data_IF_743654280800
#
_entry.id   IF_743654280800
#
_cell.length_a   1.000
_cell.length_b   1.000
_cell.length_c   1.000
_cell.angle_alpha   90.00
_cell.angle_beta   90.00
_cell.angle_gamma   90.00
#
_symmetry.space_group_name_H-M   'P 1'
#
loop_
_entity.id
_entity.type
_entity.pdbx_description
1 polymer ?
#
# COMPACT_ATOMS: atom_id res chain seq x y z
N UNK A 1 20.83 13.73 7.33
CA UNK A 1 20.95 12.15 6.95
C UNK A 1 18.98 11.57 6.63
N UNK A 2 18.35 12.78 6.59
CA UNK A 2 16.75 13.12 6.77
C UNK A 2 15.63 12.87 5.95
N UNK A 3 15.59 12.68 4.32
CA UNK A 3 15.02 12.73 3.87
C UNK A 3 14.53 11.34 2.99
N UNK A 4 16.01 10.94 2.61
CA UNK A 4 15.79 9.84 1.23
C UNK A 4 15.56 8.43 1.91
N UNK A 5 15.95 8.15 3.44
CA UNK A 5 15.72 7.12 4.22
C UNK A 5 14.12 7.25 4.52
N UNK A 6 13.62 8.09 4.49
CA UNK A 6 12.33 8.16 4.89
C UNK A 6 11.78 7.60 3.52
N UNK A 7 12.39 7.96 2.51
CA UNK A 7 11.62 6.97 1.39
C UNK A 7 11.38 5.80 0.85
N UNK A 8 12.04 5.23 1.38
CA UNK A 8 11.89 3.71 1.53
C UNK A 8 11.08 3.11 2.89
N UNK A 9 11.77 3.72 4.00
CA UNK A 9 11.11 3.36 4.72
C UNK A 9 9.40 3.53 4.98
N UNK A 10 8.90 4.25 4.62
CA UNK A 10 7.59 4.92 4.16
C UNK A 10 7.03 4.09 2.81
N UNK A 11 7.88 3.76 2.12
CA UNK A 11 6.75 3.06 1.27
C UNK A 11 6.69 1.56 1.93
N UNK A 12 7.64 0.79 2.62
CA UNK A 12 7.22 -0.24 3.05
C UNK A 12 6.81 -0.38 3.83
N UNK A 13 6.70 0.53 4.34
CA UNK A 13 5.64 0.98 5.70
C UNK A 13 4.49 0.77 5.63
N UNK A 14 4.07 1.49 4.58
CA UNK A 14 2.56 1.99 3.67
C UNK A 14 2.47 0.48 3.29
N UNK A 15 3.28 -0.14 2.58
CA UNK A 15 2.84 -1.90 2.38
C UNK A 15 2.47 -2.41 3.29
N UNK A 16 3.23 -2.54 4.71
CA UNK A 16 2.97 -3.30 5.53
C UNK A 16 1.78 -2.76 6.20
N UNK A 17 1.06 -1.68 6.48
CA UNK A 17 0.09 -0.95 6.65
C UNK A 17 -1.16 -0.98 5.96
N UNK A 18 -0.82 -1.24 4.59
CA UNK A 18 -2.31 -1.31 3.87
C UNK A 18 -2.66 -2.88 3.87
N UNK A 19 -1.74 -3.82 3.96
CA UNK A 19 -1.79 -5.20 4.32
C UNK A 19 -2.21 -5.42 5.66
N UNK A 20 -1.49 -5.05 6.42
CA UNK A 20 -2.26 -5.82 7.96
C UNK A 20 -2.98 -5.03 8.58
N UNK A 21 -3.08 -3.53 8.38
CA UNK A 21 -4.38 -2.53 9.11
C UNK A 21 -5.77 -2.94 8.11
N UNK A 22 -5.56 -2.14 6.36
CA UNK A 22 -6.35 -1.78 5.51
C UNK A 22 -7.14 -3.17 5.41
N UNK A 23 -6.36 -3.99 4.17
CA UNK A 23 -7.16 -5.57 3.97
C UNK A 23 -7.09 -6.20 5.12
N UNK A 24 -6.37 -6.52 6.39
CA UNK A 24 -6.77 -7.01 7.54
C UNK A 24 -8.57 -6.48 8.13
N UNK A 25 -8.40 -5.43 8.24
CA UNK A 25 -9.92 -4.56 8.54
C UNK A 25 -11.03 -5.10 7.51
N UNK A 26 -10.34 -5.02 6.40
CA UNK A 26 -11.48 -4.98 4.94
C UNK A 26 -12.31 -6.27 5.47
N UNK A 27 -10.85 -7.38 5.07
CA UNK A 27 -11.84 -8.88 5.20
C UNK A 27 -11.62 -9.54 6.63
N UNK A 28 -11.62 -8.57 8.14
CA UNK A 28 -12.27 -8.98 9.07
C UNK A 28 -13.67 -8.93 9.15
N UNK A 29 -14.53 -7.53 8.44
CA UNK A 29 -15.79 -7.04 8.22
C UNK A 29 -16.65 -8.22 7.11
N UNK A 30 -15.77 -8.42 6.00
CA UNK A 30 -16.70 -8.99 5.34
C UNK A 30 -15.76 -9.76 4.17
N UNK A 31 -16.71 -11.14 4.20
CA UNK A 31 -15.73 -12.22 3.05
C UNK A 31 -15.94 -11.73 1.49
N UNK A 32 -14.33 -11.76 1.24
CA UNK A 32 -14.34 -10.88 -0.10
C UNK A 32 -13.66 -12.17 -0.98
N UNK A 33 -14.63 -12.50 -2.09
CA UNK A 33 -14.48 -13.04 -3.47
C UNK A 33 -13.55 -12.49 -4.49
N UNK A 34 -12.67 -13.00 -5.55
CA UNK A 34 -11.90 -12.72 -5.93
C UNK A 34 -11.75 -13.47 -7.62
N UNK A 35 -11.54 -12.83 -8.29
CA UNK A 35 -11.49 -13.99 -9.73
C UNK A 35 -10.22 -14.24 -10.26
N UNK A 36 -9.87 -15.77 -9.78
CA UNK A 36 -8.43 -15.80 -9.44
C UNK A 36 -7.59 -15.93 -10.27
N UNK A 37 -8.32 -15.79 -11.89
CA UNK A 37 -7.50 -15.32 -13.07
C UNK A 37 -6.79 -13.84 -12.55
N UNK A 38 -7.42 -12.86 -12.35
CA UNK A 38 -6.89 -11.42 -12.25
C UNK A 38 -6.05 -11.22 -10.86
N UNK A 39 -6.54 -11.96 -10.03
CA UNK A 39 -6.29 -11.64 -8.79
C UNK A 39 -4.35 -12.63 -8.52
N UNK A 40 -4.39 -13.93 -9.44
CA UNK A 40 -2.77 -14.08 -9.94
C UNK A 40 -1.64 -13.15 -10.31
N UNK A 41 -2.46 -12.66 -11.72
CA UNK A 41 -2.02 -11.82 -12.30
C UNK A 41 -1.22 -10.39 -11.62
N UNK A 42 -2.10 -9.84 -10.86
CA UNK A 42 -1.88 -8.62 -9.62
C UNK A 42 -0.53 -9.41 -8.99
N UNK A 43 -1.26 -10.55 -8.50
CA UNK A 43 -0.40 -11.38 -7.63
C UNK A 43 1.19 -11.56 -7.59
N UNK A 44 1.62 -11.91 -9.08
CA UNK A 44 2.82 -11.89 -9.77
C UNK A 44 3.47 -10.76 -9.84
N UNK A 45 2.96 -9.61 -10.53
CA UNK A 45 3.57 -7.98 -10.37
C UNK A 45 3.89 -7.57 -9.02
N UNK A 46 3.37 -7.91 -8.16
CA UNK A 46 3.38 -7.33 -7.02
C UNK A 46 4.42 -8.14 -5.81
N UNK A 47 4.31 -9.25 -6.09
CA UNK A 47 5.80 -10.54 -5.49
C UNK A 47 7.22 -9.76 -6.68
N UNK A 48 7.11 -9.61 -7.50
CA UNK A 48 8.28 -9.47 -8.53
C UNK A 48 8.38 -8.08 -8.41
N UNK A 49 7.79 -7.20 -8.02
CA UNK A 49 8.17 -5.41 -7.36
C UNK A 49 8.85 -5.66 -6.10
N UNK A 50 8.36 -6.00 -5.18
CA UNK A 50 8.60 -6.52 -4.15
C UNK A 50 9.95 -7.32 -3.47
N UNK A 51 10.40 -8.32 -4.68
CA UNK A 51 11.94 -9.15 -4.68
C UNK A 51 12.44 -8.49 -5.64
N UNK A 52 12.26 -7.40 -6.34
CA UNK A 52 13.39 -6.27 -7.35
C UNK A 52 13.61 -5.46 -6.15
N UNK A 53 12.84 -4.55 -5.92
CA UNK A 53 13.51 -3.52 -4.76
C UNK A 53 14.02 -4.48 -3.66
N UNK A 54 13.77 -5.27 -3.09
CA UNK A 54 14.65 -5.91 -1.65
C UNK A 54 15.95 -6.40 -2.75
N UNK A 55 15.83 -6.91 -3.56
CA UNK A 55 17.06 -7.16 -4.27
C UNK A 55 18.36 -5.69 -4.73
N UNK A 56 17.55 -5.11 -4.69
CA UNK A 56 18.03 -3.46 -5.42
C UNK A 56 18.66 -3.41 -4.04
N UNK A 57 18.12 -3.36 -2.95
CA UNK A 57 18.56 -2.66 -1.45
C UNK A 57 19.42 -3.03 -0.68
N UNK A 58 19.29 -4.71 -0.87
CA UNK A 58 20.82 -5.75 -0.28
C UNK A 58 21.86 -5.02 -0.16
N UNK A 59 22.53 -4.22 -0.85
CA UNK A 59 23.32 -3.40 -0.57
C UNK A 59 23.56 -2.23 0.23
N UNK A 60 22.46 -2.30 0.51
CA UNK A 60 21.81 -0.59 1.52
C UNK A 60 22.32 0.92 0.73
N UNK A 61 21.67 0.51 -0.38
CA UNK A 61 21.65 1.62 -1.42
C UNK A 61 21.28 1.33 -2.79
N UNK A 62 20.02 2.61 -2.88
CA UNK A 62 19.18 2.56 -4.29
C UNK A 62 19.73 3.56 -5.37
N UNK A 63 20.59 3.33 -6.03
CA UNK A 63 20.96 4.28 -7.32
C UNK A 63 20.23 4.61 -8.07
N UNK A 64 20.60 5.42 -9.15
CA UNK A 64 19.64 6.10 -9.83
C UNK A 64 19.29 5.15 -11.23
N UNK A 65 20.72 4.04 -11.46
CA UNK A 65 20.06 2.78 -12.50
C UNK A 65 18.98 2.19 -12.11
N UNK A 66 19.00 1.41 -10.37
CA UNK A 66 17.98 1.13 -9.72
C UNK A 66 16.86 1.59 -9.85
N UNK A 67 16.69 2.86 -9.32
CA UNK A 67 15.60 3.72 -9.31
C UNK A 67 14.85 4.07 -10.88
N UNK A 68 15.52 4.12 -11.87
CA UNK A 68 14.74 4.35 -13.21
C UNK A 68 14.36 2.58 -14.04
N UNK A 69 15.00 1.86 -13.36
CA UNK A 69 14.53 -0.03 -13.62
C UNK A 69 13.03 0.10 -12.82
N UNK A 70 13.16 0.58 -12.09
CA UNK A 70 11.73 0.41 -10.85
C UNK A 70 10.88 1.48 -11.40
N UNK A 71 11.03 2.92 -11.96
CA UNK A 71 9.91 3.40 -12.69
C UNK A 71 9.66 2.61 -14.17
N UNK A 72 10.96 2.23 -14.91
CA UNK A 72 10.35 1.18 -16.18
C UNK A 72 9.21 0.14 -15.88
N UNK A 73 9.88 -0.42 -14.49
CA UNK A 73 8.74 -1.88 -13.76
C UNK A 73 7.20 -1.55 -13.69
N UNK A 74 7.10 -0.13 -13.04
CA UNK A 74 6.01 0.70 -12.90
C UNK A 74 4.89 0.92 -13.90
N UNK A 75 5.62 1.27 -15.02
CA UNK A 75 5.02 2.01 -16.28
C UNK A 75 4.80 0.79 -17.13
N UNK A 76 5.40 -0.28 -16.75
CA UNK A 76 5.33 -2.18 -17.41
C UNK A 76 3.94 -2.56 -16.87
N UNK A 77 4.23 -2.34 -15.18
CA UNK A 77 2.61 -2.98 -15.09
C UNK A 77 1.66 -1.89 -15.42
N UNK A 78 1.14 -0.68 -15.72
CA UNK A 78 0.16 0.06 -15.92
C UNK A 78 0.02 -0.40 -17.00
N UNK A 79 0.74 -0.41 -17.53
CA UNK A 79 0.71 -0.61 -19.68
C UNK A 79 -0.11 -2.19 -19.85
N UNK A 80 0.59 -2.85 -18.92
CA UNK A 80 -0.14 -4.53 -19.30
C UNK A 80 -1.63 -4.54 -18.25
N UNK A 81 -1.67 -3.59 -17.29
CA UNK A 81 -3.30 -3.97 -16.76
C UNK A 81 -4.10 -3.46 -17.26
N UNK A 82 -3.38 -2.16 -18.47
CA UNK A 82 -4.38 -1.30 -19.26
C UNK A 82 -4.67 -2.18 -20.01
N UNK A 83 -3.63 -2.90 -21.24
CA UNK A 83 -3.71 -4.05 -22.09
C UNK A 83 -4.88 -4.90 -21.43
N UNK A 84 -4.43 -5.72 -20.78
CA UNK A 84 -5.80 -6.53 -19.72
C UNK A 84 -7.11 -5.75 -20.23
N UNK A 85 -7.07 -5.02 -19.27
CA UNK A 85 -8.45 -4.49 -19.50
C UNK A 85 -9.12 -3.65 -20.57
N UNK A 86 -8.03 -3.68 -21.80
CA UNK A 86 -8.80 -3.58 -22.77
C UNK A 86 -9.44 -4.72 -23.60
N UNK A 87 -8.20 -5.74 -23.32
CA UNK A 87 -9.21 -7.23 -23.73
C UNK A 87 -9.95 -7.76 -23.17
N UNK A 88 -10.56 -7.53 -21.87
CA UNK A 88 -11.68 -7.65 -20.67
C UNK A 88 -12.93 -6.90 -20.88
N UNK A 89 -12.75 -6.10 -22.75
CA UNK A 89 -13.98 -5.56 -22.77
C UNK A 89 -14.60 -6.42 -23.31
N UNK A 90 -15.96 -6.53 -22.84
CA UNK A 90 -17.04 -7.00 -24.11
C UNK A 90 -17.29 -6.88 -25.22
N UNK A 91 -17.44 -8.21 -25.94
CA UNK A 91 -17.27 -8.14 -27.48
C UNK A 91 -18.72 -7.40 -27.70
N UNK A 92 -18.64 -5.91 -28.71
CA UNK A 92 -20.16 -5.84 -29.06
C UNK A 92 -20.47 -6.67 -29.74
N UNK A 93 -22.40 -6.87 -29.15
CA UNK A 93 -23.10 -7.53 -29.47
C UNK A 93 -23.54 -8.97 -28.93
N UNK A 94 -22.61 -8.92 -27.31
CA UNK A 94 -23.22 -10.15 -26.56
C UNK A 94 -23.95 -9.61 -24.98
N UNK A 95 -25.00 -8.75 -25.45
CA UNK A 95 -25.68 -7.96 -23.92
C UNK A 95 -26.47 -8.90 -23.76
N UNK A 96 -26.01 -9.86 -22.70
CA UNK A 96 -27.19 -10.25 -21.77
C UNK A 96 -26.67 -10.25 -20.52
N UNK A 97 -27.46 -9.00 -20.52
CA UNK A 97 -27.75 -8.70 -18.99
C UNK A 97 -26.03 -8.01 -18.49
N UNK A 98 -26.11 -6.31 -18.58
CA UNK A 98 -25.86 -5.46 -17.79
C UNK A 98 -25.41 -5.80 -16.59
N UNK A 99 -24.40 -6.19 -16.06
CA UNK A 99 -24.15 -6.03 -14.51
C UNK A 99 -23.79 -4.73 -14.57
N UNK A 100 -25.05 -3.39 -14.05
CA UNK A 100 -24.81 -2.38 -13.75
C UNK A 100 -23.95 -2.03 -12.87
N UNK A 101 -22.80 -1.17 -13.06
CA UNK A 101 -22.44 -0.87 -12.55
C UNK A 101 -22.67 0.18 -11.51
N UNK A 102 -23.01 -0.22 -10.04
CA UNK A 102 -23.52 0.33 -8.89
C UNK A 102 -23.63 1.65 -8.73
N UNK A 103 -22.32 2.96 -9.05
CA UNK A 103 -21.99 3.70 -9.25
C UNK A 103 -22.57 4.65 -9.94
N UNK A 104 -24.22 4.85 -9.81
CA UNK A 104 -24.95 5.59 -11.64
C UNK A 104 -25.97 6.67 -10.67
N UNK A 105 -25.46 7.39 -9.94
CA UNK A 105 -26.36 8.34 -9.54
C UNK A 105 -25.88 9.89 -9.89
N UNK A 106 -26.60 10.51 -11.55
CA UNK A 106 -25.82 11.76 -11.77
C UNK A 106 -24.57 11.56 -12.74
N UNK A 107 -24.71 11.12 -13.80
CA UNK A 107 -23.57 11.79 -14.74
C UNK A 107 -23.33 13.73 -14.45
N UNK A 108 -22.31 13.81 -13.73
CA UNK A 108 -21.88 15.10 -13.70
C UNK A 108 -21.86 15.69 -15.17
N UNK A 109 -21.91 16.84 -15.85
CA UNK A 109 -21.01 17.66 -16.67
C UNK A 109 -19.52 17.32 -16.93
N UNK A 110 -18.90 17.12 -17.68
CA UNK A 110 -16.87 17.03 -17.63
C UNK A 110 -16.58 18.17 -16.73
N UNK A 111 -16.99 19.42 -17.32
CA UNK A 111 -16.23 20.39 -16.26
C UNK A 111 -16.81 20.08 -14.65
N UNK A 112 -17.86 19.93 -14.62
CA UNK A 112 -18.41 20.04 -13.25
C UNK A 112 -17.66 18.85 -12.65
N UNK A 113 -17.58 17.25 -12.91
CA UNK A 113 -16.60 15.93 -12.46
C UNK A 113 -15.29 16.61 -12.49
N UNK A 114 -14.84 17.67 -13.37
CA UNK A 114 -12.96 17.89 -13.19
C UNK A 114 -13.16 18.88 -12.37
N UNK A 115 -13.94 19.66 -11.50
CA UNK A 115 -13.74 20.72 -10.35
C UNK A 115 -13.71 19.76 -9.12
N UNK A 116 -14.86 18.89 -9.36
CA UNK A 116 -15.00 18.17 -7.78
C UNK A 116 -13.87 16.72 -7.79
N UNK A 117 -13.33 16.76 -8.91
CA UNK A 117 -11.85 15.76 -8.42
C UNK A 117 -10.58 16.71 -8.24
N UNK A 118 -10.75 17.84 -8.55
CA UNK A 118 -9.31 18.91 -8.26
C UNK A 118 -9.91 19.34 -6.68
N UNK A 119 -10.99 19.44 -6.42
CA UNK A 119 -11.37 19.94 -5.34
C UNK A 119 -11.60 18.70 -4.05
N UNK A 120 -11.79 17.51 -4.83
CA UNK A 120 -11.44 16.26 -3.70
C UNK A 120 -9.84 15.70 -3.49
N UNK A 121 -9.25 16.00 -4.50
CA UNK A 121 -7.73 15.95 -4.30
C UNK A 121 -6.87 16.41 -3.70
N UNK A 122 -7.38 18.18 -3.32
CA UNK A 122 -6.84 19.66 -2.32
C UNK A 122 -7.64 18.80 -0.98
N UNK A 123 -8.65 18.41 -0.85
CA UNK A 123 -9.16 17.96 0.31
C UNK A 123 -8.49 16.43 1.00
N UNK A 124 -7.99 15.63 0.01
CA UNK A 124 -7.58 14.74 0.39
C UNK A 124 -5.65 15.25 1.72
N UNK A 125 -5.27 15.59 -0.02
CA UNK A 125 -3.62 16.15 0.67
C UNK A 125 -3.89 16.89 1.86
N UNK A 126 -4.80 17.83 1.98
CA UNK A 126 -5.05 18.83 2.98
C UNK A 126 -5.29 17.66 4.68
N UNK A 127 -6.23 17.09 4.25
CA UNK A 127 -6.47 15.95 5.29
C UNK A 127 -5.56 15.11 6.01
N UNK A 128 -5.06 14.33 4.75
CA UNK A 128 -3.85 13.37 5.31
C UNK A 128 -2.52 14.26 6.16
N UNK A 129 -2.06 15.72 5.37
CA UNK A 129 -1.04 16.05 6.04
C UNK A 129 -1.69 16.93 7.47
N UNK A 130 -2.53 17.47 7.73
CA UNK A 130 -3.15 18.03 9.38
C UNK A 130 -3.02 16.59 10.02
N UNK A 131 -3.47 15.31 9.58
CA UNK A 131 -3.40 13.89 10.59
C UNK A 131 -2.11 13.41 10.47
N UNK A 132 -1.07 13.79 9.25
CA UNK A 132 0.06 13.32 9.90
C UNK A 132 1.04 14.20 10.73
N UNK A 133 0.71 15.58 10.27
CA UNK A 133 1.22 16.75 11.47
C UNK A 133 0.84 16.60 12.73
N UNK A 134 -0.67 16.24 12.93
CA UNK A 134 -1.15 16.44 14.51
C UNK A 134 -0.56 15.16 15.13
N UNK A 135 -0.44 13.45 14.18
CA UNK A 135 -0.18 12.62 14.73
C UNK A 135 1.28 12.51 15.58
N UNK A 136 2.30 13.23 14.77
CA UNK A 136 3.84 13.40 15.23
C UNK A 136 3.75 14.24 15.98
N UNK A 137 3.24 15.04 16.50
CA UNK A 137 2.99 16.57 17.55
C UNK A 137 2.34 15.99 18.51
N UNK A 138 1.59 14.59 18.83
CA UNK A 138 0.63 14.02 19.55
C UNK A 138 1.50 13.02 20.66
N UNK A 139 2.41 12.14 19.55
CA UNK A 139 3.59 11.56 19.71
C UNK A 139 5.04 12.00 19.89
N UNK A 140 5.38 12.75 19.47
CA UNK A 140 6.52 13.58 20.38
C UNK A 140 5.75 14.40 21.44
N UNK A 141 4.65 15.02 21.84
CA UNK A 141 4.11 15.26 23.52
C UNK A 141 4.30 13.27 23.70
N UNK A 142 4.02 12.82 23.96
CA UNK A 142 4.15 11.57 24.76
C UNK A 142 5.43 10.98 24.49
N UNK A 143 6.83 11.69 24.21
CA UNK A 143 8.23 11.65 23.95
C UNK A 143 8.35 9.86 23.05
N UNK A 144 7.53 9.93 22.44
CA UNK A 144 7.57 8.39 21.32
C UNK A 144 8.84 8.71 20.35
N UNK A 145 9.81 7.57 20.52
CA UNK A 145 10.91 8.10 19.50
C UNK A 145 10.50 8.21 17.46
N UNK A 146 11.71 9.31 17.20
CA UNK A 146 11.17 9.50 15.92
C UNK A 146 11.48 8.20 14.95
N UNK A 147 11.81 7.19 15.12
CA UNK A 147 12.19 6.13 14.53
C UNK A 147 10.45 4.87 14.32
N UNK A 148 10.07 5.18 15.71
CA UNK A 148 8.88 4.59 15.76
C UNK A 148 7.97 5.81 15.16
N UNK A 149 7.40 7.11 14.74
CA UNK A 149 6.67 8.07 14.14
C UNK A 149 7.19 7.71 12.87
N UNK A 150 8.34 7.76 12.17
CA UNK A 150 8.47 7.68 10.79
C UNK A 150 8.16 6.31 10.75
N UNK A 151 8.12 5.23 10.93
CA UNK A 151 7.99 3.78 10.53
C UNK A 151 5.84 3.56 10.43
N UNK A 152 5.48 4.11 11.75
CA UNK A 152 3.99 3.77 12.03
C UNK A 152 3.11 5.38 11.43
N UNK A 153 2.88 6.00 12.59
CA UNK A 153 2.58 7.30 12.76
C UNK A 153 2.35 8.07 10.88
N UNK A 154 3.21 8.57 10.23
CA UNK A 154 3.60 8.87 8.77
C UNK A 154 3.19 7.55 8.19
N UNK A 155 3.85 6.63 7.99
CA UNK A 155 3.13 5.06 7.38
C UNK A 155 1.65 4.91 7.47
N UNK A 156 0.88 5.10 8.44
CA UNK A 156 -0.63 5.09 8.58
C UNK A 156 -1.29 6.41 7.96
N UNK A 157 -0.79 7.66 8.22
CA UNK A 157 -0.99 8.52 7.70
C UNK A 157 -1.22 9.07 6.34
N UNK A 158 -0.13 8.44 5.74
CA UNK A 158 -0.12 8.48 4.06
C UNK A 158 -0.74 7.30 3.47
N UNK A 159 -1.40 6.14 4.10
CA UNK A 159 -2.22 4.97 3.94
C UNK A 159 -3.45 5.20 4.41
N UNK A 160 -4.33 6.54 5.03
CA UNK A 160 -5.36 6.69 5.28
C UNK A 160 -6.60 7.33 4.27
N UNK A 161 -6.08 7.54 3.27
CA UNK A 161 -6.94 7.83 1.98
C UNK A 161 -7.53 6.08 1.38
N UNK A 162 -6.45 5.21 1.59
CA UNK A 162 -6.46 3.94 1.11
C UNK A 162 -7.48 3.47 2.08
N UNK A 163 -7.33 3.85 3.73
CA UNK A 163 -8.46 3.01 4.40
C UNK A 163 -9.86 3.24 4.39
N UNK A 164 -9.66 5.07 4.49
CA UNK A 164 -11.11 4.84 3.82
C UNK A 164 -11.59 4.82 2.47
N UNK A 165 -10.80 4.81 1.41
CA UNK A 165 -11.61 4.45 -0.07
C UNK A 165 -11.71 2.66 0.25
N UNK A 166 -10.94 1.45 1.09
CA UNK A 166 -11.41 0.46 1.34
C UNK A 166 -12.48 0.26 2.88
N UNK A 167 -12.75 0.88 3.58
CA UNK A 167 -13.88 1.20 4.41
C UNK A 167 -15.06 1.64 3.60
N UNK A 168 -14.91 2.48 2.46
CA UNK A 168 -16.06 2.87 1.41
C UNK A 168 -16.70 1.74 0.84
N UNK A 169 -15.76 0.58 0.25
CA UNK A 169 -16.06 -0.24 -0.43
C UNK A 169 -16.93 -1.15 0.09
N UNK A 170 -16.58 -1.81 1.27
CA UNK A 170 -17.43 -2.65 2.12
C UNK A 170 -18.57 -2.29 2.35
N UNK A 171 -18.39 -0.62 2.49
CA UNK A 171 -19.93 -0.16 2.87
C UNK A 171 -20.93 -0.15 2.07
N UNK A 172 -19.99 0.15 0.63
CA UNK A 172 -20.75 -0.06 -0.47
C UNK A 172 -21.23 -1.73 -1.47
N UNK A 173 -20.57 -2.55 -0.29
CA UNK A 173 -20.62 -4.00 -0.86
C UNK A 173 -19.61 -4.66 -2.10
N UNK A 174 -18.89 -3.93 -2.44
CA UNK A 174 -17.23 -4.20 -3.77
C UNK A 174 -16.21 -4.67 -2.73
N UNK A 175 -15.97 -4.79 -1.74
CA UNK A 175 -15.00 -5.04 -1.02
C UNK A 175 -13.53 -5.42 -1.79
N UNK A 176 -14.01 -6.26 -3.03
CA UNK A 176 -13.00 -6.46 -4.33
C UNK A 176 -12.21 -5.53 -4.58
N UNK A 177 -12.83 -4.62 -4.81
CA UNK A 177 -12.55 -3.33 -5.39
C UNK A 177 -11.53 -2.88 -4.63
N UNK A 178 -11.79 -2.23 -3.22
CA UNK A 178 -10.62 -2.41 -1.93
C UNK A 178 -9.47 -3.45 -2.31
N UNK A 179 -9.49 -4.28 -2.13
CA UNK A 179 -8.50 -5.55 -2.90
C UNK A 179 -7.44 -4.95 -4.01
N UNK A 180 -8.27 -4.96 -5.23
CA UNK A 180 -7.86 -4.45 -6.19
C UNK A 180 -6.80 -2.97 -6.13
N UNK A 181 -7.35 -2.21 -5.26
CA UNK A 181 -7.09 -0.84 -5.11
C UNK A 181 -5.28 -0.99 -4.36
N UNK A 182 -5.56 -1.78 -3.41
CA UNK A 182 -4.18 -1.63 -2.21
C UNK A 182 -3.36 -2.75 -2.74
N UNK A 183 -3.47 -3.58 -3.89
CA UNK A 183 -2.08 -4.06 -4.61
C UNK A 183 -2.03 -3.12 -5.57
N UNK A 184 -2.55 -2.48 -6.32
CA UNK A 184 -2.33 -1.77 -6.74
C UNK A 184 -1.38 -0.32 -6.28
N UNK A 185 -1.61 0.04 -5.56
CA UNK A 185 -1.00 1.27 -4.23
C UNK A 185 0.34 0.60 -4.07
N UNK A 186 0.21 -0.59 -3.48
CA UNK A 186 1.49 -0.75 -3.08
C UNK A 186 2.66 -1.53 -3.93
N UNK A 187 1.85 -2.01 -5.46
CA UNK A 187 2.78 -2.12 -6.75
C UNK A 187 3.83 -0.39 -6.72
N UNK A 188 2.97 0.18 -6.88
CA UNK A 188 3.29 1.51 -7.00
C UNK A 188 4.31 2.27 -5.93
N UNK A 189 3.67 2.05 -4.72
CA UNK A 189 4.60 2.58 -3.48
C UNK A 189 6.31 1.96 -3.96
N UNK A 190 6.31 0.56 -4.24
CA UNK A 190 7.63 0.20 -4.36
C UNK A 190 8.43 0.00 -5.24
N UNK A 191 7.59 0.66 -6.26
CA UNK A 191 8.07 1.20 -7.98
C UNK A 191 8.42 2.26 -8.15
N UNK A 192 6.70 2.97 -8.16
CA UNK A 192 7.16 4.32 -9.15
C UNK A 192 7.46 5.61 -7.88
N UNK A 193 6.79 5.28 -6.59
CA UNK A 193 7.34 6.31 -5.72
C UNK A 193 8.68 6.35 -5.02
N UNK A 194 9.68 4.78 -4.79
CA UNK A 194 10.56 4.58 -5.04
C UNK A 194 11.88 5.04 -5.74
N UNK A 195 11.05 4.69 -7.11
CA UNK A 195 12.20 5.06 -8.56
C UNK A 195 12.05 6.61 -8.57
N UNK A 196 11.06 7.30 -8.31
CA UNK A 196 10.96 8.69 -8.49
C UNK A 196 12.23 9.31 -7.30
N UNK A 197 12.02 8.52 -6.30
CA UNK A 197 12.35 9.28 -5.17
C UNK A 197 14.18 9.34 -5.70
N UNK A 198 14.48 7.78 -6.08
CA UNK A 198 15.73 7.64 -5.86
C UNK A 198 16.15 8.04 -7.54
N UNK A 199 15.87 8.25 -8.36
CA UNK A 199 16.37 9.14 -9.51
C UNK A 199 16.65 10.27 -8.62
N UNK A 200 15.68 11.45 -8.34
CA UNK A 200 15.99 12.45 -7.51
C UNK A 200 16.95 12.51 -6.91
N UNK A 201 17.37 11.49 -6.10
CA UNK A 201 18.47 11.79 -4.96
C UNK A 201 18.16 10.39 -4.40
N UNK A 202 19.58 9.95 -4.70
CA UNK A 202 20.18 8.26 -4.09
C UNK A 202 19.66 7.67 -3.04
N UNK A 203 18.83 6.51 -2.70
CA UNK A 203 18.36 6.30 -1.28
C UNK A 203 19.17 5.39 -0.99
N UNK A 204 19.59 6.09 0.55
CA UNK A 204 20.53 5.49 1.83
C UNK A 204 19.61 4.24 1.99
N UNK A 205 19.84 3.00 2.10
CA UNK A 205 18.49 1.72 3.17
C UNK A 205 18.98 1.39 4.24
N UNK A 206 18.51 1.69 5.47
CA UNK A 206 18.93 1.63 6.61
C UNK A 206 18.82 -0.05 6.76
N UNK A 207 19.95 -0.10 8.02
CA UNK A 207 19.36 -1.75 8.36
C UNK A 207 18.16 -1.48 9.06
N UNK A 208 17.95 -1.09 9.72
CA UNK A 208 16.46 -1.29 10.83
C UNK A 208 15.30 -1.52 9.65
N UNK A 209 15.19 -1.36 8.10
CA UNK A 209 14.53 -1.42 7.17
C UNK A 209 14.76 -2.56 6.42
N UNK A 210 16.25 -3.10 6.06
CA UNK A 210 16.41 -4.42 5.98
C UNK A 210 16.05 -5.67 6.76
N UNK A 211 17.00 -5.61 7.98
CA UNK A 211 16.50 -6.47 8.86
C UNK A 211 15.04 -6.45 9.69
N UNK A 212 14.19 -5.62 9.59
CA UNK A 212 13.22 -5.95 10.88
C UNK A 212 11.79 -5.68 9.38
N UNK A 213 11.10 -4.40 9.20
CA UNK A 213 10.73 -3.69 7.84
C UNK A 213 10.37 -4.77 6.64
N UNK A 214 11.59 -5.16 5.61
CA UNK A 214 11.22 -6.03 4.93
C UNK A 214 10.93 -7.52 5.33
N UNK A 215 11.61 -8.35 6.43
CA UNK A 215 10.82 -9.36 6.66
C UNK A 215 9.33 -9.43 7.04
N UNK A 216 9.23 -8.60 7.75
CA UNK A 216 7.60 -8.45 7.63
C UNK A 216 6.65 -7.95 7.03
N UNK A 217 7.18 -7.09 5.79
CA UNK A 217 6.94 -7.04 4.25
C UNK A 217 6.24 -8.47 3.80
N UNK A 218 7.17 -9.11 3.90
CA UNK A 218 7.58 -10.60 3.11
C UNK A 218 6.84 -11.30 3.76
N UNK A 219 6.47 -11.46 5.13
CA UNK A 219 6.03 -12.80 5.88
C UNK A 219 4.09 -12.50 5.49
N UNK A 220 3.71 -10.46 5.44
CA UNK A 220 2.22 -10.42 5.55
C UNK A 220 1.93 -10.55 4.28
N UNK A 221 2.65 -10.01 3.38
CA UNK A 221 2.66 -10.13 1.92
C UNK A 221 2.47 -11.44 1.35
N UNK A 222 3.12 -12.84 1.91
CA UNK A 222 2.86 -13.73 1.38
C UNK A 222 1.60 -14.46 2.14
N UNK A 223 1.42 -13.91 3.49
CA UNK A 223 0.32 -14.67 4.50
C UNK A 223 -0.81 -14.20 3.01
N UNK A 224 -0.84 -12.73 3.01
CA UNK A 224 -2.17 -11.87 2.16
C UNK A 224 -2.28 -13.00 0.60
N UNK A 225 -0.86 -12.90 0.75
CA UNK A 225 -1.17 -13.30 -1.18
C UNK A 225 -1.91 -15.28 -1.46
N UNK A 226 -1.53 -16.02 0.14
CA UNK A 226 -2.23 -16.67 -0.09
C UNK A 226 -3.26 -17.43 0.37
N UNK A 227 -3.97 -16.46 0.84
CA UNK A 227 -5.25 -16.35 1.57
C UNK A 227 -6.22 -16.61 -0.22
N UNK A 228 -6.00 -15.99 -1.04
CA UNK A 228 -6.54 -16.19 -2.49
C UNK A 228 -6.27 -17.00 -3.24
N UNK A 229 -4.88 -17.75 -3.22
CA UNK A 229 -4.28 -18.68 -4.01
C UNK A 229 -5.40 -20.18 -4.46
N UNK A 230 -6.14 -20.39 -3.34
CA UNK A 230 -7.01 -22.07 -3.46
C UNK A 230 -8.02 -22.11 -3.93
N UNK A 231 -8.96 -20.47 -4.00
CA UNK A 231 -10.22 -20.23 -3.91
C UNK A 231 -10.95 -19.16 -4.30
N UNK A 232 -9.61 -18.07 -4.30
CA UNK A 232 -10.19 -16.86 -4.65
C UNK A 232 -11.34 -15.96 -3.82
N UNK A 233 -11.24 -17.04 -2.76
CA UNK A 233 -12.26 -16.74 -1.41
C UNK A 233 -11.34 -16.39 -0.39
N UNK A 234 -11.40 -15.43 0.52
CA UNK A 234 -11.11 -15.33 1.89
C UNK A 234 -12.19 -15.29 2.89
N UNK A 235 -11.72 -15.89 4.05
CA UNK A 235 -12.39 -16.00 4.89
C UNK A 235 -12.57 -15.06 6.27
N UNK A 236 -13.00 -14.58 6.93
CA UNK A 236 -12.98 -13.40 7.84
C UNK A 236 -11.91 -13.51 8.81
N UNK A 237 -11.62 -14.38 9.01
CA UNK A 237 -10.50 -15.12 10.19
C UNK A 237 -9.13 -14.20 9.48
N UNK A 238 -8.69 -14.56 8.21
CA UNK A 238 -7.94 -13.87 7.83
C UNK A 238 -7.49 -12.73 7.95
N UNK A 239 -8.63 -11.90 7.61
CA UNK A 239 -8.60 -10.12 8.25
C UNK A 239 -8.21 -10.32 9.83
N UNK A 240 -8.41 -11.07 10.78
CA UNK A 240 -7.79 -11.31 11.87
C UNK A 240 -6.11 -11.58 12.36
N UNK A 241 -6.11 -12.49 11.39
CA UNK A 241 -4.31 -12.78 11.41
C UNK A 241 -3.92 -11.89 11.10
N UNK A 242 -4.15 -10.96 9.63
CA UNK A 242 -3.29 -10.27 9.44
C UNK A 242 -3.47 -8.64 10.43
N UNK A 243 -4.19 -8.60 10.58
CA UNK A 243 -4.35 -7.43 12.03
C UNK A 243 -3.71 -7.90 13.05
N UNK A 244 -3.95 -9.02 13.60
CA UNK A 244 -2.51 -9.83 14.47
C UNK A 244 -1.25 -9.78 14.23
N UNK A 245 -0.94 -9.91 12.93
CA UNK A 245 0.21 -10.06 12.18
C UNK A 245 0.97 -8.21 12.34
N UNK A 246 0.18 -7.60 11.87
CA UNK A 246 0.50 -6.18 12.09
C UNK A 246 0.51 -5.70 13.27
N UNK A 247 -0.10 -6.15 14.49
CA UNK A 247 -0.53 -5.93 15.79
C UNK A 247 1.13 -6.40 16.27
N UNK A 248 1.79 -7.56 16.32
CA UNK A 248 2.54 -8.12 16.19
C UNK A 248 4.11 -7.36 15.62
N UNK A 249 4.35 -6.27 14.61
CA UNK A 249 4.70 -5.65 14.07
C UNK A 249 4.95 -4.33 14.43
N UNK A 250 3.71 -3.78 14.74
CA UNK A 250 4.01 -2.27 15.75
C UNK A 250 4.14 -2.99 16.65
N UNK A 251 3.90 -3.79 17.79
CA UNK A 251 4.85 -4.08 19.31
C UNK A 251 6.20 -4.19 19.18
N UNK A 252 6.58 -5.06 18.26
CA UNK A 252 8.19 -5.60 18.13
C UNK A 252 8.51 -3.95 17.42
N UNK A 253 8.06 -3.56 16.48
CA UNK A 253 8.82 -1.92 16.32
C UNK A 253 9.44 -1.15 17.53
N UNK A 254 7.83 -0.93 18.42
CA UNK A 254 8.04 -0.04 19.78
C UNK A 254 9.10 -0.78 20.80
N UNK A 255 9.24 -2.00 20.40
CA UNK A 255 10.74 -2.49 21.35
C UNK A 255 11.87 -2.03 21.12
N UNK A 256 12.03 -2.46 19.50
CA UNK A 256 13.27 -2.33 19.42
C UNK A 256 13.34 -0.75 19.31
N UNK A 257 12.57 0.31 19.13
CA UNK A 257 13.06 1.61 18.90
C UNK A 257 13.71 2.02 20.55
N UNK A 258 12.81 1.60 21.56
CA UNK A 258 12.94 1.58 22.66
C UNK A 258 14.13 1.36 23.47
N UNK A 259 14.72 -0.38 22.97
CA UNK A 259 16.00 -0.85 23.60
C UNK A 259 17.30 0.05 22.07
N UNK A 260 17.12 -0.02 21.03
CA UNK A 260 18.22 1.42 20.45
C UNK A 260 18.23 3.01 21.24
N UNK A 261 17.01 3.13 21.80
CA UNK A 261 17.40 4.66 22.27
C UNK A 261 18.30 4.67 23.64
N UNK A 262 17.76 3.28 24.46
CA UNK A 262 18.22 3.47 25.81
C UNK A 262 19.99 2.92 25.30
N UNK A 263 20.64 2.05 24.31
CA UNK A 263 21.95 2.45 24.57
C UNK A 263 22.84 3.47 23.78
N UNK A 264 22.10 4.33 23.29
CA UNK A 264 22.85 5.51 22.70
C UNK A 264 22.74 6.50 23.93
N UNK A 265 22.32 6.47 24.89
CA UNK A 265 22.71 6.99 26.52
C UNK A 265 23.83 6.17 27.19
N UNK A 266 24.33 5.49 27.14
CA UNK A 266 25.98 5.23 27.67
C UNK A 266 26.48 4.85 26.76
#
# INVERSE_FOLDING_TARGET
MGEADIAIGNAVGSVIANIGLIVGLVMALTEVRLQAKDFRRRAIWYAAAMLILIGFSYQGFVGKVQSFVLILFAFAYVGAQYCAALQDRPKPGTVAAEEESPVHDKVWSRKRSFLIFLAGLGMVLIGSRLMVDSGIAVAEALRIPSLVIGLTIIAIGTSLPELVTGLTSVRKGYPDLSIGNIIGANILDLTLIVGVSGVINPLVVSRDTVQYSYPYMVIISIFFLGTFLRKGISRRWNGWVLLAIYGLYITGLVNFALHSSLNQST
#
